data_IF_305979569658
#
_entry.id   IF_305979569658
#
_cell.length_a   1.000
_cell.length_b   1.000
_cell.length_c   1.000
_cell.angle_alpha   90.00
_cell.angle_beta   90.00
_cell.angle_gamma   90.00
#
_symmetry.space_group_name_H-M   'P 1'
#
loop_
_entity.id
_entity.type
_entity.pdbx_description
1 polymer ?
#
# COMPACT_ATOMS: atom_id res chain seq x y z
N UNK A 1 20.07 -17.68 -5.59
CA UNK A 1 18.82 -16.52 -6.76
C UNK A 1 17.78 -16.71 -6.22
N UNK A 2 17.80 -15.34 -5.83
CA UNK A 2 16.39 -14.95 -4.96
C UNK A 2 16.53 -13.36 -4.61
N UNK A 3 16.98 -12.72 -6.15
CA UNK A 3 17.06 -11.26 -6.14
C UNK A 3 15.89 -10.99 -7.60
N UNK A 4 14.75 -10.40 -7.20
CA UNK A 4 13.59 -10.19 -8.05
C UNK A 4 12.59 -10.50 -7.20
N UNK A 5 11.76 -9.52 -6.45
CA UNK A 5 11.13 -8.57 -7.98
C UNK A 5 11.02 -6.91 -6.74
N UNK A 6 12.03 -6.54 -6.15
CA UNK A 6 12.34 -5.47 -6.06
C UNK A 6 13.23 -4.53 -7.16
N UNK A 7 13.22 -5.16 -8.35
CA UNK A 7 13.46 -4.66 -9.64
C UNK A 7 12.70 -3.88 -10.63
N UNK A 8 11.82 -4.37 -9.95
CA UNK A 8 10.74 -3.92 -11.61
C UNK A 8 9.82 -2.65 -10.97
N UNK A 9 10.16 -2.39 -9.93
CA UNK A 9 9.22 -1.23 -9.58
C UNK A 9 9.88 0.19 -10.30
N UNK A 10 11.19 0.21 -10.67
CA UNK A 10 11.96 1.57 -11.07
C UNK A 10 11.78 1.83 -12.44
N UNK A 11 11.26 1.64 -13.09
CA UNK A 11 11.04 2.06 -14.81
C UNK A 11 9.51 2.43 -15.36
N UNK A 12 9.09 3.25 -15.80
CA UNK A 12 9.64 4.88 -15.89
C UNK A 12 9.25 5.81 -15.54
N UNK A 13 9.63 7.20 -15.44
CA UNK A 13 8.90 8.33 -15.04
C UNK A 13 9.36 9.19 -14.37
N UNK A 14 9.76 10.79 -14.64
CA UNK A 14 10.42 11.54 -13.89
C UNK A 14 10.48 12.12 -12.77
N UNK A 15 9.68 12.01 -12.39
CA UNK A 15 8.39 12.83 -11.19
C UNK A 15 8.07 11.57 -10.05
N UNK A 16 9.42 12.26 -8.71
CA UNK A 16 9.44 11.98 -7.24
C UNK A 16 8.61 10.94 -7.61
N UNK A 17 9.24 9.49 -7.12
CA UNK A 17 8.58 8.40 -6.64
C UNK A 17 9.07 8.27 -5.39
N UNK A 18 8.16 8.24 -4.35
CA UNK A 18 8.65 7.80 -2.42
C UNK A 18 8.31 6.62 -2.37
N UNK A 19 9.26 5.23 -1.88
CA UNK A 19 8.88 4.28 -0.95
C UNK A 19 8.63 4.28 0.38
N UNK A 20 7.46 4.48 0.68
CA UNK A 20 7.06 4.58 1.94
C UNK A 20 7.69 2.75 2.78
N UNK A 21 8.64 3.24 3.25
CA UNK A 21 9.21 2.43 4.65
C UNK A 21 8.23 2.23 5.97
N UNK A 22 7.01 1.55 6.14
CA UNK A 22 6.02 1.73 7.12
C UNK A 22 6.83 2.37 8.76
N UNK A 23 7.08 3.93 8.58
CA UNK A 23 7.42 4.57 9.35
C UNK A 23 6.36 5.46 9.52
N UNK A 24 5.74 5.68 10.66
CA UNK A 24 4.39 6.23 11.64
C UNK A 24 4.28 7.56 11.36
N UNK A 25 5.17 8.46 10.93
CA UNK A 25 5.74 9.38 10.58
C UNK A 25 6.86 10.19 10.11
N UNK A 26 6.70 10.04 8.33
CA UNK A 26 7.55 10.06 7.44
C UNK A 26 7.81 11.82 7.62
N UNK A 27 8.93 12.54 7.52
CA UNK A 27 9.14 14.20 7.34
C UNK A 27 9.14 14.39 6.04
N UNK A 28 7.90 14.25 5.37
CA UNK A 28 7.13 15.23 4.36
C UNK A 28 6.37 15.78 4.96
N UNK A 29 6.04 16.92 3.85
CA UNK A 29 4.45 17.99 4.00
C UNK A 29 3.52 17.63 3.41
N UNK A 30 2.42 17.57 3.96
CA UNK A 30 1.06 17.13 3.58
C UNK A 30 1.10 17.04 2.18
N UNK A 31 0.50 16.32 1.46
CA UNK A 31 0.23 16.37 -0.11
C UNK A 31 1.09 16.69 -0.72
N UNK A 32 2.52 16.26 -0.81
CA UNK A 32 3.62 16.30 -1.22
C UNK A 32 3.76 15.36 -2.81
N UNK A 33 3.26 14.43 -2.72
CA UNK A 33 3.53 13.21 -3.69
C UNK A 33 3.15 12.73 -4.12
N UNK A 34 3.15 12.64 -5.42
CA UNK A 34 2.64 12.14 -6.59
C UNK A 34 1.99 10.36 -6.81
N UNK A 35 3.22 9.65 -6.37
CA UNK A 35 3.01 8.39 -6.37
C UNK A 35 3.95 7.61 -4.67
N UNK A 36 2.49 6.94 -4.27
CA UNK A 36 3.23 6.07 -2.79
C UNK A 36 3.37 4.75 -3.27
N UNK A 37 3.96 4.04 -3.14
CA UNK A 37 4.52 2.29 -3.64
C UNK A 37 4.69 1.88 -2.12
N UNK A 38 3.93 0.95 -1.68
CA UNK A 38 4.44 -0.51 -0.62
C UNK A 38 4.57 -1.45 -1.57
N UNK A 39 5.62 -2.02 -0.98
CA UNK A 39 6.16 -3.22 -1.88
C UNK A 39 6.70 -4.41 -0.92
N UNK A 40 6.08 -4.88 -0.14
CA UNK A 40 6.16 -6.23 0.76
C UNK A 40 6.68 -5.39 2.35
N UNK A 41 6.12 -4.62 2.25
CA UNK A 41 6.36 -3.96 3.73
C UNK A 41 5.33 -3.33 4.04
N UNK A 42 4.20 -3.60 4.01
CA UNK A 42 2.89 -3.74 5.16
C UNK A 42 2.72 -4.87 6.10
N UNK A 43 3.99 -5.32 6.43
CA UNK A 43 4.25 -6.34 7.83
C UNK A 43 4.37 -5.38 8.70
N UNK A 44 3.90 -4.35 9.08
CA UNK A 44 3.85 -4.05 10.50
C UNK A 44 1.84 -4.08 11.41
N UNK A 45 2.30 -4.12 12.38
CA UNK A 45 0.44 -4.64 13.33
C UNK A 45 -0.19 -3.53 12.75
N UNK A 46 0.57 -1.99 12.40
CA UNK A 46 -0.78 -0.89 12.22
C UNK A 46 -0.75 -0.65 11.13
N UNK A 47 -1.27 -1.47 10.48
CA UNK A 47 -1.46 -1.02 8.49
C UNK A 47 -2.36 0.41 8.16
N UNK A 48 -3.26 0.57 9.24
CA UNK A 48 -4.49 1.80 9.08
C UNK A 48 -3.24 3.28 9.64
N UNK A 49 -2.47 2.86 10.05
CA UNK A 49 -1.86 4.05 10.60
C UNK A 49 -0.95 4.57 9.37
N UNK A 50 -0.21 3.73 8.84
CA UNK A 50 0.99 3.40 7.57
C UNK A 50 0.03 4.04 5.93
N UNK A 51 -0.99 3.39 6.08
CA UNK A 51 -2.06 3.96 4.86
C UNK A 51 -2.70 5.63 4.99
N UNK A 52 -2.59 5.71 6.60
CA UNK A 52 -3.42 7.09 7.21
C UNK A 52 -1.99 8.10 6.34
N UNK A 53 -1.07 7.72 6.78
CA UNK A 53 0.42 8.66 6.79
C UNK A 53 0.63 8.36 5.02
N UNK A 54 0.57 7.18 4.38
CA UNK A 54 0.81 7.18 2.76
C UNK A 54 -0.64 8.15 2.80
N UNK A 55 -1.87 8.48 2.59
CA UNK A 55 -2.82 9.61 2.60
C UNK A 55 -2.72 10.52 2.96
N UNK A 56 -1.62 11.30 3.99
CA UNK A 56 -1.59 12.31 4.41
C UNK A 56 -0.60 13.05 3.21
N UNK A 57 0.48 12.38 2.96
CA UNK A 57 1.81 12.51 1.96
C UNK A 57 0.90 12.75 0.73
N UNK A 58 0.59 12.06 0.07
CA UNK A 58 -0.16 11.79 -1.01
C UNK A 58 -1.03 13.03 -1.65
N UNK A 59 -0.78 13.69 -3.13
CA UNK A 59 -1.57 14.43 -3.61
C UNK A 59 -2.88 14.03 -3.98
N UNK A 60 -4.24 15.10 -3.60
CA UNK A 60 -5.60 14.12 -4.14
C UNK A 60 -5.14 13.95 -5.55
N UNK A 61 -5.78 13.07 -6.09
CA UNK A 61 -5.70 12.22 -7.59
C UNK A 61 -4.15 11.49 -7.34
N UNK A 62 -3.35 11.53 -6.47
CA UNK A 62 -2.19 10.64 -6.73
C UNK A 62 -2.37 9.40 -6.74
N UNK A 63 -1.29 8.20 -6.70
CA UNK A 63 -1.17 7.03 -7.24
C UNK A 63 -1.02 6.40 -6.10
N UNK A 64 -1.49 5.26 -5.16
CA UNK A 64 -0.86 4.64 -4.43
C UNK A 64 -0.95 2.94 -4.71
N UNK A 65 0.25 2.42 -5.11
CA UNK A 65 0.52 1.62 -5.13
C UNK A 65 1.16 0.52 -3.98
N UNK A 66 0.10 -1.03 -3.88
CA UNK A 66 0.58 -2.20 -3.32
C UNK A 66 1.01 -3.46 -3.85
N UNK A 67 1.92 -4.01 -3.36
CA UNK A 67 2.67 -5.15 -3.72
C UNK A 67 2.51 -6.07 -2.64
N UNK A 68 1.90 -7.20 -2.64
CA UNK A 68 2.16 -7.81 -1.17
C UNK A 68 1.75 -9.19 -1.43
N UNK A 69 2.36 -10.08 -0.30
CA UNK A 69 2.39 -11.92 -0.47
C UNK A 69 0.74 -12.33 -1.26
N UNK A 70 0.79 -12.81 -2.06
CA UNK A 70 -0.85 -13.36 -2.26
C UNK A 70 -1.83 -13.99 -0.56
N UNK A 71 -0.39 -15.27 -0.33
CA UNK A 71 -0.92 -15.51 1.06
C UNK A 71 -1.31 -14.85 2.64
N UNK A 72 -0.73 -13.49 2.12
CA UNK A 72 -1.10 -12.45 3.50
C UNK A 72 -2.49 -12.19 3.47
N UNK A 73 -3.29 -12.35 2.30
CA UNK A 73 -4.55 -11.62 2.20
C UNK A 73 -5.65 -13.13 2.46
N UNK A 74 -6.51 -12.59 3.17
CA UNK A 74 -7.40 -13.24 3.66
C UNK A 74 -8.95 -13.75 2.95
N UNK A 75 -9.25 -12.08 3.02
CA UNK A 75 -10.19 -11.36 2.30
C UNK A 75 -9.74 -10.10 1.32
N UNK A 76 -9.50 -10.08 0.13
CA UNK A 76 -9.25 -8.97 -0.64
C UNK A 76 -10.17 -8.18 -0.84
N UNK A 77 -11.39 -8.17 -0.64
CA UNK A 77 -12.31 -7.61 -0.91
C UNK A 77 -12.32 -6.98 0.38
N UNK A 78 -12.43 -7.13 1.44
CA UNK A 78 -12.30 -6.14 2.78
C UNK A 78 -11.04 -5.68 2.92
N UNK A 79 -9.66 -6.00 2.26
CA UNK A 79 -8.67 -4.71 1.82
C UNK A 79 -9.29 -3.83 1.43
N UNK A 80 -9.93 -4.23 0.04
CA UNK A 80 -10.11 -2.83 -0.92
C UNK A 80 -11.29 -1.97 -0.31
N UNK A 81 -12.24 -2.49 0.67
CA UNK A 81 -13.06 -1.98 1.15
C UNK A 81 -12.58 -1.24 2.26
N UNK A 82 -12.05 -1.58 3.43
CA UNK A 82 -11.07 -0.76 3.86
C UNK A 82 -9.97 0.46 3.48
N UNK A 83 -9.38 0.56 2.64
CA UNK A 83 -8.32 1.33 1.63
C UNK A 83 -9.35 2.47 0.98
N UNK A 84 -11.26 2.06 0.37
CA UNK A 84 -12.20 2.99 0.51
C UNK A 84 -12.76 3.69 1.83
N UNK A 85 -12.52 3.40 2.55
CA UNK A 85 -12.82 4.06 3.79
C UNK A 85 -11.41 5.04 4.18
N UNK A 86 -10.63 4.90 3.73
CA UNK A 86 -9.33 5.58 4.28
C UNK A 86 -9.08 6.65 3.11
N UNK A 87 -10.25 6.77 1.78
CA UNK A 87 -10.08 8.11 0.84
C UNK A 87 -9.10 7.39 -0.49
N UNK A 88 -9.07 6.27 -0.93
CA UNK A 88 -8.71 5.76 -1.58
C UNK A 88 -9.50 5.10 -2.76
N UNK A 89 -9.41 5.04 -3.98
CA UNK A 89 -10.67 4.28 -5.11
C UNK A 89 -9.73 3.63 -5.71
N UNK A 90 -10.22 2.37 -6.13
CA UNK A 90 -9.68 1.29 -6.54
C UNK A 90 -9.46 1.58 -7.97
N UNK A 91 -8.38 1.60 -8.75
CA UNK A 91 -8.27 1.76 -10.38
C UNK A 91 -7.70 0.09 -11.11
N UNK A 92 -7.20 -0.76 -10.59
CA UNK A 92 -6.35 -1.87 -11.22
C UNK A 92 -6.37 -2.65 -9.77
N UNK A 93 -6.49 -3.74 -10.23
CA UNK A 93 -5.97 -4.95 -9.63
C UNK A 93 -5.29 -6.34 -10.13
N UNK A 94 -4.32 -6.64 -9.65
CA UNK A 94 -3.46 -7.83 -10.30
C UNK A 94 -3.74 -9.23 -9.20
N UNK A 95 -4.48 -10.31 -9.22
CA UNK A 95 -4.32 -11.08 -8.50
C UNK A 95 -4.24 -12.30 -9.34
N UNK A 96 -3.96 -12.51 -9.93
CA UNK A 96 -3.95 -13.66 -11.53
C UNK A 96 -2.87 -14.44 -11.23
N UNK A 97 -1.48 -13.66 -10.59
CA UNK A 97 -0.10 -14.25 -9.61
C UNK A 97 -0.65 -14.76 -8.99
N UNK A 98 0.28 -15.94 -8.33
CA UNK A 98 0.03 -17.37 -7.42
C UNK A 98 0.67 -16.47 -5.76
N UNK A 99 1.72 -16.03 -6.02
CA UNK A 99 2.59 -15.52 -5.45
C UNK A 99 2.68 -13.73 -4.92
N UNK A 100 1.98 -12.88 -5.36
CA UNK A 100 1.99 -11.55 -5.24
C UNK A 100 0.99 -11.13 -5.64
N UNK A 101 -0.18 -10.09 -5.28
CA UNK A 101 -1.28 -9.30 -5.58
C UNK A 101 -0.60 -7.66 -5.81
N UNK A 102 -0.87 -7.19 -6.50
CA UNK A 102 -0.82 -5.80 -7.20
C UNK A 102 -2.17 -5.20 -7.19
N UNK A 103 -1.82 -3.86 -6.57
CA UNK A 103 -3.28 -3.32 -6.50
C UNK A 103 -3.07 -1.50 -6.81
N UNK A 104 -3.71 -0.73 -7.53
CA UNK A 104 -3.33 0.43 -7.99
C UNK A 104 -4.76 1.10 -7.27
N UNK A 105 -4.22 2.18 -6.47
CA UNK A 105 -5.02 3.12 -6.36
C UNK A 105 -4.51 4.79 -6.56
N UNK A 106 -5.95 5.60 -6.39
CA UNK A 106 -6.02 6.74 -6.35
C UNK A 106 -6.72 7.59 -5.64
N UNK A 107 -5.85 8.45 -4.32
CA UNK A 107 -6.66 9.13 -3.75
C UNK A 107 -7.85 9.88 -3.82
N UNK A 108 -8.81 9.51 -3.06
CA UNK A 108 -9.49 11.05 -3.20
C UNK A 108 -10.24 11.58 -2.44
N UNK A 109 -9.72 11.67 -1.23
CA UNK A 109 -9.63 12.42 -0.26
C UNK A 109 -9.07 12.12 1.00
N UNK A 110 -9.11 13.26 2.44
CA UNK A 110 -8.55 12.82 3.16
C UNK A 110 -8.70 11.79 3.75
N UNK A 111 -8.30 10.93 4.30
CA UNK A 111 -8.40 9.52 5.63
C UNK A 111 -9.14 10.37 6.87
N UNK A 112 -10.58 9.81 7.09
CA UNK A 112 -11.48 10.27 8.39
C UNK A 112 -10.84 9.96 9.15
N UNK A 113 -10.91 10.93 10.19
CA UNK A 113 -10.08 11.04 11.89
C UNK A 113 -10.00 9.61 12.66
N UNK A 114 -11.69 8.94 12.77
CA UNK A 114 -11.98 7.92 13.22
C UNK A 114 -12.31 6.59 11.67
N UNK A 115 -11.05 6.07 11.89
CA UNK A 115 -11.15 4.79 11.05
C UNK A 115 -11.22 3.53 11.52
N UNK A 116 -12.34 3.30 11.85
CA UNK A 116 -12.92 1.68 11.79
C UNK A 116 -12.02 1.23 11.16
N UNK A 117 -10.81 0.19 12.22
CA UNK A 117 -9.70 -0.47 11.78
C UNK A 117 -10.23 -1.64 11.12
N UNK A 118 -11.70 -2.09 10.71
CA UNK A 118 -12.41 -3.34 9.84
C UNK A 118 -11.87 -3.84 8.26
N UNK A 119 -10.71 -4.65 8.57
CA UNK A 119 -10.70 -5.32 7.80
C UNK A 119 -9.18 -5.23 7.21
N UNK A 120 -8.56 -4.04 7.56
CA UNK A 120 -7.43 -4.30 7.32
C UNK A 120 -5.84 -5.34 8.76
N UNK A 121 -6.50 -6.28 8.09
CA UNK A 121 -5.95 -7.46 8.82
C UNK A 121 -5.23 -8.44 7.68
N UNK A 122 -3.44 -8.03 7.34
CA UNK A 122 -2.87 -9.05 7.21
C UNK A 122 -2.36 -9.98 7.77
N UNK A 123 -2.28 -11.68 7.52
CA UNK A 123 -1.39 -12.93 7.76
C UNK A 123 0.11 -12.22 8.16
N UNK A 124 0.51 -12.05 9.38
CA UNK A 124 1.85 -12.43 9.17
C UNK A 124 2.78 -13.03 8.39
N UNK A 125 3.62 -12.90 7.58
CA UNK A 125 4.38 -13.19 6.57
C UNK A 125 5.51 -14.46 7.61
N UNK A 126 5.13 -15.80 7.11
CA UNK A 126 5.60 -17.32 7.76
C UNK A 126 6.97 -17.73 6.84
N UNK A 127 7.70 -17.02 6.97
CA UNK A 127 9.31 -17.46 6.09
C UNK A 127 9.50 -18.82 6.77
N UNK A 128 9.68 -20.17 5.47
CA UNK A 128 9.99 -21.72 5.76
C UNK A 128 11.27 -20.98 6.40
N UNK A 129 11.81 -21.59 7.17
CA UNK A 129 13.38 -22.06 7.03
C UNK A 129 13.68 -23.13 5.92
N UNK A 130 14.76 -22.74 5.71
CA UNK A 130 15.53 -23.34 4.78
C UNK A 130 16.53 -24.21 5.26
#
# INVERSE_FOLDING_TARGET
IFLAPVFWCALELSHCVYYLVPFLQVPLKDSSVDIVVFCLSLMGTNLADFLKEANRVLKRGGFLKIAEVSSRFENVRSFITALASLGFKLVSKDTENSHFYSFDFVKTGPAPENVKKFGLQLKPCVYKKR
#
